data_IF_672686957991
#
_entry.id   IF_672686957991
#
_cell.length_a   1.000
_cell.length_b   1.000
_cell.length_c   1.000
_cell.angle_alpha   90.00
_cell.angle_beta   90.00
_cell.angle_gamma   90.00
#
_symmetry.space_group_name_H-M   'P 1'
#
loop_
_entity.id
_entity.type
_entity.pdbx_description
1 polymer ?
2 non-polymer ?
3 water ?
#
# COMPACT_ATOMS: atom_id res chain seq x y z
N UNK A 7 -16.19 -13.27 -7.25
CA UNK A 7 -15.10 -12.62 -6.41
C UNK A 7 -14.24 -13.74 -5.83
N UNK A 8 -13.11 -14.04 -6.46
CA UNK A 8 -12.40 -15.33 -6.31
C UNK A 8 -10.92 -15.10 -5.99
N UNK A 9 -10.36 -13.89 -6.14
CA UNK A 9 -8.92 -13.70 -5.83
C UNK A 9 -8.74 -13.37 -4.35
N UNK A 10 -7.73 -13.96 -3.73
CA UNK A 10 -7.46 -13.76 -2.29
C UNK A 10 -6.00 -13.34 -2.11
N UNK A 11 -5.74 -12.02 -1.98
CA UNK A 11 -4.39 -11.57 -1.66
C UNK A 11 -3.94 -12.18 -0.35
N UNK A 12 -2.63 -12.42 -0.18
CA UNK A 12 -2.11 -12.96 1.07
C UNK A 12 -2.32 -11.94 2.21
N UNK A 13 -2.15 -12.43 3.43
CA UNK A 13 -2.27 -11.65 4.68
C UNK A 13 -1.52 -10.32 4.55
N UNK A 14 -2.17 -9.21 4.85
CA UNK A 14 -1.53 -7.87 4.97
C UNK A 14 -0.84 -7.46 3.65
N UNK A 15 -1.42 -7.87 2.55
CA UNK A 15 -0.88 -7.60 1.20
C UNK A 15 -0.96 -6.10 0.88
N UNK A 16 0.11 -5.58 0.31
CA UNK A 16 0.09 -4.21 -0.25
C UNK A 16 1.16 -4.06 -1.31
N UNK A 17 0.90 -3.16 -2.25
CA UNK A 17 1.92 -2.65 -3.17
C UNK A 17 2.72 -1.57 -2.42
N UNK A 18 4.04 -1.73 -2.40
CA UNK A 18 4.99 -0.78 -1.76
C UNK A 18 5.37 0.31 -2.78
N UNK A 19 5.71 -0.11 -3.98
CA UNK A 19 6.20 0.79 -5.04
C UNK A 19 6.05 0.06 -6.36
N UNK A 20 6.39 0.72 -7.46
CA UNK A 20 6.42 0.04 -8.77
C UNK A 20 7.27 -1.22 -8.64
N UNK A 21 6.69 -2.38 -8.93
CA UNK A 21 7.41 -3.67 -8.92
C UNK A 21 7.69 -4.26 -7.55
N UNK A 22 7.17 -3.69 -6.46
CA UNK A 22 7.49 -4.16 -5.09
C UNK A 22 6.20 -4.32 -4.30
N UNK A 23 6.03 -5.50 -3.71
CA UNK A 23 4.86 -5.86 -2.87
C UNK A 23 5.36 -6.37 -1.50
N UNK A 24 4.46 -6.34 -0.51
CA UNK A 24 4.72 -6.86 0.84
C UNK A 24 3.51 -7.70 1.25
N UNK A 25 3.75 -8.73 2.06
CA UNK A 25 2.69 -9.53 2.67
C UNK A 25 3.21 -10.37 3.83
N UNK A 26 2.27 -11.05 4.49
CA UNK A 26 2.55 -12.24 5.30
C UNK A 26 2.67 -13.48 4.43
N UNK A 27 2.70 -14.64 5.08
CA UNK A 27 3.05 -15.92 4.43
C UNK A 27 1.92 -16.33 3.49
N UNK A 28 2.18 -16.45 2.17
CA UNK A 28 1.16 -16.92 1.24
C UNK A 28 0.82 -18.40 1.40
N UNK A 29 -0.45 -18.75 1.25
CA UNK A 29 -0.85 -20.18 1.17
C UNK A 29 -1.54 -20.40 -0.19
N UNK A 30 -1.93 -21.64 -0.47
CA UNK A 30 -2.38 -22.02 -1.82
C UNK A 30 -3.65 -21.25 -2.18
N UNK A 31 -4.42 -20.75 -1.21
CA UNK A 31 -5.62 -19.94 -1.50
C UNK A 31 -5.23 -18.59 -2.14
N UNK A 32 -3.97 -18.17 -1.98
CA UNK A 32 -3.46 -16.86 -2.47
C UNK A 32 -2.77 -17.01 -3.83
N UNK A 33 -2.54 -18.23 -4.31
CA UNK A 33 -1.68 -18.46 -5.50
C UNK A 33 -2.32 -17.85 -6.75
N UNK A 34 -3.63 -17.95 -6.94
CA UNK A 34 -4.27 -17.39 -8.18
C UNK A 34 -4.10 -15.87 -8.17
N UNK A 35 -4.21 -15.22 -7.01
CA UNK A 35 -3.96 -13.76 -6.91
C UNK A 35 -2.49 -13.45 -7.24
N UNK A 36 -1.55 -14.18 -6.64
CA UNK A 36 -0.13 -13.85 -6.84
C UNK A 36 0.24 -14.04 -8.32
N UNK A 37 -0.43 -14.96 -9.02
CA UNK A 37 -0.19 -15.18 -10.47
C UNK A 37 -0.49 -13.91 -11.26
N UNK A 38 -1.47 -13.11 -10.84
CA UNK A 38 -1.86 -11.88 -11.56
C UNK A 38 -0.72 -10.86 -11.48
N UNK A 39 0.22 -10.99 -10.55
CA UNK A 39 1.29 -9.96 -10.39
C UNK A 39 2.48 -10.22 -11.32
N UNK A 40 2.60 -11.40 -11.93
CA UNK A 40 3.75 -11.80 -12.76
C UNK A 40 5.06 -11.62 -12.00
N UNK A 41 5.15 -12.19 -10.79
CA UNK A 41 6.37 -12.05 -9.94
C UNK A 41 7.58 -12.65 -10.65
N UNK A 42 8.74 -12.02 -10.47
CA UNK A 42 10.06 -12.61 -10.84
C UNK A 42 10.76 -13.18 -9.59
N UNK A 43 10.49 -12.61 -8.42
CA UNK A 43 11.22 -12.87 -7.16
C UNK A 43 10.29 -12.83 -5.94
N UNK A 44 10.68 -13.61 -4.94
CA UNK A 44 10.20 -13.47 -3.55
C UNK A 44 11.42 -13.27 -2.65
N UNK A 45 11.33 -12.26 -1.79
CA UNK A 45 12.29 -12.06 -0.67
C UNK A 45 11.58 -12.56 0.59
N UNK A 46 12.08 -13.64 1.14
CA UNK A 46 11.47 -14.39 2.26
C UNK A 46 12.33 -14.18 3.50
N UNK A 47 11.77 -13.59 4.56
CA UNK A 47 12.58 -13.12 5.71
C UNK A 47 12.49 -14.06 6.93
N UNK A 48 11.99 -15.29 6.78
CA UNK A 48 11.90 -16.27 7.91
C UNK A 48 12.93 -17.39 7.70
N UNK A 49 13.49 -17.97 8.77
CA UNK A 49 14.45 -19.08 8.62
C UNK A 49 13.82 -20.44 8.27
N UNK A 50 12.52 -20.64 8.51
CA UNK A 50 11.87 -21.97 8.31
C UNK A 50 11.94 -22.35 6.83
N UNK A 51 12.10 -23.65 6.49
CA UNK A 51 12.13 -24.04 5.09
C UNK A 51 10.79 -23.71 4.41
N UNK A 52 10.83 -23.40 3.14
CA UNK A 52 9.63 -23.10 2.33
C UNK A 52 8.81 -24.39 2.19
N UNK A 53 7.49 -24.37 2.44
CA UNK A 53 6.66 -25.56 2.26
C UNK A 53 6.63 -26.08 0.80
N UNK A 54 6.40 -27.38 0.63
CA UNK A 54 6.34 -28.04 -0.72
C UNK A 54 5.31 -27.32 -1.62
N UNK A 55 4.14 -27.00 -1.07
CA UNK A 55 3.06 -26.25 -1.75
C UNK A 55 3.63 -24.97 -2.39
N UNK A 56 4.34 -24.18 -1.60
CA UNK A 56 4.94 -22.89 -2.05
C UNK A 56 6.05 -23.17 -3.07
N UNK A 57 6.92 -24.13 -2.80
CA UNK A 57 8.01 -24.50 -3.74
C UNK A 57 7.42 -24.87 -5.10
N UNK A 58 6.33 -25.62 -5.13
CA UNK A 58 5.75 -26.06 -6.42
C UNK A 58 5.22 -24.81 -7.14
N UNK A 59 4.63 -23.88 -6.40
CA UNK A 59 4.14 -22.58 -6.95
C UNK A 59 5.30 -21.81 -7.60
N UNK A 60 6.43 -21.68 -6.92
CA UNK A 60 7.60 -20.92 -7.47
C UNK A 60 8.09 -21.62 -8.75
N UNK A 61 8.20 -22.94 -8.72
CA UNK A 61 8.74 -23.72 -9.86
C UNK A 61 7.82 -23.50 -11.07
N UNK A 62 6.52 -23.69 -10.87
CA UNK A 62 5.50 -23.59 -11.96
C UNK A 62 5.43 -22.16 -12.53
N UNK A 63 5.79 -21.14 -11.75
CA UNK A 63 5.67 -19.73 -12.17
C UNK A 63 7.03 -19.09 -12.50
N UNK A 64 8.14 -19.83 -12.36
CA UNK A 64 9.48 -19.33 -12.69
C UNK A 64 9.91 -18.22 -11.73
N UNK A 65 9.51 -18.32 -10.46
CA UNK A 65 9.80 -17.27 -9.44
C UNK A 65 11.06 -17.66 -8.68
N UNK A 66 11.98 -16.72 -8.49
CA UNK A 66 13.25 -16.96 -7.76
C UNK A 66 13.02 -16.69 -6.28
N UNK A 67 13.48 -17.58 -5.41
CA UNK A 67 13.33 -17.40 -3.94
C UNK A 67 14.65 -16.91 -3.34
N UNK A 68 14.66 -15.73 -2.74
CA UNK A 68 15.77 -15.18 -1.94
C UNK A 68 15.38 -15.28 -0.47
N UNK A 69 16.08 -16.08 0.32
CA UNK A 69 15.75 -16.31 1.74
C UNK A 69 16.84 -15.67 2.59
N UNK A 70 16.47 -14.72 3.43
CA UNK A 70 17.34 -14.06 4.43
C UNK A 70 16.63 -14.22 5.77
N UNK A 71 16.87 -15.35 6.41
CA UNK A 71 16.11 -15.82 7.58
C UNK A 71 16.43 -15.00 8.80
N UNK A 72 15.47 -14.23 9.27
CA UNK A 72 15.61 -13.42 10.51
C UNK A 72 14.81 -14.14 11.59
N UNK A 73 15.43 -14.50 12.70
CA UNK A 73 14.74 -15.24 13.79
C UNK A 73 13.63 -14.33 14.35
N UNK A 74 12.44 -14.88 14.60
CA UNK A 74 11.37 -14.16 15.31
C UNK A 74 11.76 -13.93 16.77
N UNK A 75 11.71 -12.69 17.24
CA UNK A 75 11.97 -12.34 18.67
C UNK A 75 10.76 -11.58 19.21
N UNK A 76 10.64 -11.49 20.54
CA UNK A 76 9.55 -10.77 21.25
C UNK A 76 10.15 -9.58 22.00
N UNK A 77 9.43 -8.47 22.05
CA UNK A 77 9.83 -7.31 22.89
C UNK A 77 9.75 -7.72 24.35
N UNK A 78 10.63 -7.20 25.24
CA UNK A 78 11.72 -6.28 24.87
C UNK A 78 13.09 -6.91 24.54
N UNK A 79 13.11 -8.09 23.91
CA UNK A 79 14.34 -8.87 23.61
C UNK A 79 14.54 -8.97 22.09
N UNK A 80 14.20 -7.91 21.35
CA UNK A 80 14.26 -7.96 19.86
C UNK A 80 15.67 -7.55 19.44
N UNK A 81 16.21 -8.24 18.44
CA UNK A 81 17.58 -8.02 17.91
C UNK A 81 17.54 -8.19 16.39
N UNK A 82 17.03 -7.20 15.66
CA UNK A 82 16.92 -7.29 14.17
C UNK A 82 18.32 -7.24 13.56
N UNK A 83 18.77 -8.30 12.87
CA UNK A 83 20.13 -8.35 12.32
C UNK A 83 20.26 -7.45 11.09
N UNK A 84 21.02 -6.40 11.30
CA UNK A 84 21.43 -5.40 10.29
C UNK A 84 21.90 -6.09 9.00
N UNK A 85 22.70 -7.15 9.11
CA UNK A 85 23.36 -7.80 7.94
C UNK A 85 22.30 -8.43 7.03
N UNK A 86 21.26 -9.04 7.59
CA UNK A 86 20.17 -9.72 6.83
C UNK A 86 19.33 -8.65 6.12
N UNK A 87 18.97 -7.58 6.84
CA UNK A 87 18.16 -6.50 6.20
C UNK A 87 18.94 -5.93 5.01
N UNK A 88 20.24 -5.73 5.17
CA UNK A 88 21.06 -5.12 4.09
C UNK A 88 21.20 -6.08 2.91
N UNK A 89 21.33 -7.40 3.15
CA UNK A 89 21.38 -8.37 2.04
C UNK A 89 20.04 -8.32 1.30
N UNK A 90 18.92 -8.25 2.03
CA UNK A 90 17.57 -8.18 1.40
C UNK A 90 17.42 -6.87 0.60
N UNK A 91 17.87 -5.74 1.16
CA UNK A 91 17.81 -4.43 0.44
C UNK A 91 18.59 -4.52 -0.89
N UNK A 92 19.77 -5.15 -0.88
CA UNK A 92 20.63 -5.27 -2.10
C UNK A 92 19.81 -5.97 -3.19
N UNK A 93 19.07 -7.00 -2.84
CA UNK A 93 18.21 -7.75 -3.82
C UNK A 93 17.04 -6.85 -4.26
N UNK A 94 16.40 -6.20 -3.29
CA UNK A 94 15.20 -5.38 -3.51
C UNK A 94 15.51 -4.22 -4.47
N UNK A 95 16.71 -3.63 -4.40
CA UNK A 95 17.02 -2.39 -5.16
C UNK A 95 17.42 -2.73 -6.62
N UNK A 96 17.63 -4.00 -6.94
CA UNK A 96 17.97 -4.43 -8.32
C UNK A 96 16.66 -4.67 -9.08
N UNK A 97 16.30 -3.77 -10.01
CA UNK A 97 15.04 -3.83 -10.80
C UNK A 97 14.95 -5.13 -11.62
N UNK A 98 16.08 -5.79 -11.93
CA UNK A 98 16.06 -7.09 -12.67
C UNK A 98 15.25 -8.10 -11.86
N UNK A 99 15.16 -7.93 -10.54
CA UNK A 99 14.43 -8.89 -9.65
C UNK A 99 12.94 -8.57 -9.59
N UNK A 100 12.49 -7.45 -10.16
CA UNK A 100 11.07 -7.01 -10.08
C UNK A 100 10.24 -7.68 -11.16
N UNK A 101 8.92 -7.91 -10.96
CA UNK A 101 8.24 -7.66 -9.68
C UNK A 101 8.67 -8.62 -8.56
N UNK A 102 8.79 -8.06 -7.34
CA UNK A 102 9.24 -8.82 -6.14
C UNK A 102 8.19 -8.68 -5.03
N UNK A 103 7.90 -9.81 -4.38
CA UNK A 103 7.08 -9.85 -3.15
C UNK A 103 8.02 -10.06 -1.98
N UNK A 104 7.99 -9.12 -1.03
CA UNK A 104 8.65 -9.30 0.30
C UNK A 104 7.65 -9.99 1.22
N UNK A 105 8.02 -11.09 1.88
CA UNK A 105 7.12 -11.64 2.93
C UNK A 105 7.86 -12.26 4.09
N UNK A 106 7.17 -12.27 5.21
CA UNK A 106 7.59 -12.92 6.46
C UNK A 106 6.44 -13.83 6.88
N UNK A 107 6.15 -13.94 8.17
CA UNK A 107 5.02 -14.74 8.64
C UNK A 107 3.75 -13.86 8.61
N UNK A 108 3.79 -12.70 9.27
CA UNK A 108 2.61 -11.79 9.40
C UNK A 108 2.74 -10.59 8.46
N UNK A 109 3.92 -10.29 7.93
CA UNK A 109 4.11 -9.11 7.07
C UNK A 109 4.10 -7.80 7.88
N UNK A 110 4.47 -7.87 9.16
CA UNK A 110 4.40 -6.68 10.05
C UNK A 110 5.79 -6.24 10.52
N UNK A 111 6.64 -7.16 10.95
CA UNK A 111 7.85 -6.82 11.74
C UNK A 111 9.10 -6.87 10.86
N UNK A 112 9.49 -8.07 10.44
CA UNK A 112 10.64 -8.25 9.54
C UNK A 112 10.35 -7.51 8.23
N UNK A 113 9.17 -7.74 7.65
CA UNK A 113 8.76 -7.10 6.40
C UNK A 113 8.70 -5.58 6.62
N UNK A 114 8.14 -5.17 7.77
CA UNK A 114 8.02 -3.74 8.11
C UNK A 114 9.35 -3.04 8.19
N UNK A 115 10.37 -3.68 8.79
CA UNK A 115 11.71 -3.09 8.93
C UNK A 115 12.34 -2.93 7.55
N UNK A 116 12.24 -3.96 6.70
CA UNK A 116 12.89 -3.89 5.37
C UNK A 116 12.26 -2.74 4.57
N UNK A 117 10.93 -2.64 4.58
CA UNK A 117 10.23 -1.57 3.83
C UNK A 117 10.61 -0.21 4.44
N UNK A 118 10.64 -0.10 5.77
CA UNK A 118 11.01 1.16 6.42
C UNK A 118 12.41 1.62 6.01
N UNK A 119 13.36 0.69 5.90
CA UNK A 119 14.74 1.02 5.48
C UNK A 119 14.74 1.44 3.99
N UNK A 120 13.93 0.81 3.14
CA UNK A 120 13.73 1.28 1.75
C UNK A 120 13.21 2.73 1.78
N UNK A 121 12.20 3.02 2.61
CA UNK A 121 11.67 4.40 2.66
C UNK A 121 12.76 5.40 3.08
N UNK A 122 13.64 5.00 3.98
CA UNK A 122 14.73 5.90 4.43
C UNK A 122 15.63 6.20 3.24
N UNK A 123 15.93 5.18 2.42
CA UNK A 123 16.75 5.39 1.19
C UNK A 123 16.00 6.30 0.21
N UNK A 124 14.66 6.27 0.21
CA UNK A 124 13.81 7.12 -0.65
C UNK A 124 13.61 8.52 -0.03
N UNK A 125 14.28 8.82 1.10
CA UNK A 125 14.38 10.17 1.73
C UNK A 125 13.06 10.57 2.41
N UNK A 126 12.23 9.61 2.79
CA UNK A 126 11.01 9.90 3.60
C UNK A 126 11.44 10.34 5.00
N UNK A 127 10.75 11.34 5.55
CA UNK A 127 10.96 11.70 6.96
C UNK A 127 10.57 10.50 7.84
N UNK A 128 11.22 10.39 9.00
CA UNK A 128 11.01 9.25 9.92
C UNK A 128 9.53 9.14 10.31
N UNK A 129 8.85 10.26 10.58
CA UNK A 129 7.44 10.17 11.07
C UNK A 129 6.56 9.52 9.98
N UNK A 130 6.84 9.80 8.71
CA UNK A 130 6.10 9.21 7.57
C UNK A 130 6.42 7.71 7.44
N UNK A 131 7.68 7.32 7.65
CA UNK A 131 8.09 5.89 7.62
C UNK A 131 7.36 5.15 8.76
N UNK A 132 7.39 5.72 9.96
CA UNK A 132 6.81 5.08 11.16
C UNK A 132 5.30 4.94 10.97
N UNK A 133 4.67 5.94 10.36
CA UNK A 133 3.20 5.91 10.15
C UNK A 133 2.84 4.71 9.26
N UNK A 134 3.58 4.50 8.18
CA UNK A 134 3.34 3.36 7.28
C UNK A 134 3.61 2.06 8.03
N UNK A 135 4.74 1.95 8.72
CA UNK A 135 5.04 0.76 9.56
C UNK A 135 3.86 0.43 10.49
N UNK A 136 3.38 1.44 11.21
CA UNK A 136 2.29 1.27 12.22
C UNK A 136 0.98 0.86 11.55
N UNK A 137 0.71 1.32 10.35
CA UNK A 137 -0.53 0.95 9.67
C UNK A 137 -0.63 -0.57 9.50
N UNK A 138 0.46 -1.24 9.11
CA UNK A 138 0.53 -2.70 8.94
C UNK A 138 0.62 -3.38 10.30
N UNK A 139 1.46 -2.88 11.20
CA UNK A 139 1.73 -3.62 12.45
C UNK A 139 0.54 -3.49 13.41
N UNK A 140 -0.20 -2.39 13.33
CA UNK A 140 -1.43 -2.13 14.09
C UNK A 140 -1.14 -2.35 15.59
N UNK A 141 -1.92 -3.18 16.30
CA UNK A 141 -1.73 -3.35 17.76
C UNK A 141 -0.40 -4.06 18.04
N UNK A 142 0.27 -4.64 17.05
CA UNK A 142 1.57 -5.33 17.25
C UNK A 142 2.75 -4.41 16.88
N UNK A 143 2.55 -3.11 16.71
CA UNK A 143 3.66 -2.17 16.40
C UNK A 143 4.69 -2.27 17.52
N UNK A 144 5.96 -2.39 17.16
CA UNK A 144 7.07 -2.48 18.14
C UNK A 144 7.92 -1.21 18.06
N UNK A 145 8.25 -0.63 19.21
CA UNK A 145 9.22 0.49 19.25
C UNK A 145 10.57 0.02 18.69
N UNK A 146 11.01 -1.21 19.01
CA UNK A 146 12.33 -1.75 18.56
C UNK A 146 12.45 -1.76 17.03
N UNK A 147 11.36 -2.05 16.30
CA UNK A 147 11.42 -2.03 14.82
C UNK A 147 11.69 -0.59 14.36
N UNK A 148 11.04 0.38 15.01
CA UNK A 148 11.12 1.79 14.61
C UNK A 148 12.49 2.35 15.02
N UNK A 149 13.02 1.93 16.16
CA UNK A 149 14.37 2.30 16.62
C UNK A 149 15.41 1.79 15.62
N UNK A 150 15.25 0.57 15.12
CA UNK A 150 16.15 -0.01 14.09
C UNK A 150 16.18 0.93 12.87
N UNK A 151 14.99 1.36 12.42
CA UNK A 151 14.88 2.27 11.25
C UNK A 151 15.52 3.62 11.58
N UNK A 152 15.30 4.12 12.81
CA UNK A 152 15.82 5.43 13.27
C UNK A 152 17.35 5.44 13.14
N UNK A 153 18.03 4.37 13.50
CA UNK A 153 19.51 4.40 13.56
C UNK A 153 20.12 3.76 12.32
N UNK A 154 19.34 3.19 11.42
CA UNK A 154 19.86 2.56 10.18
C UNK A 154 20.65 3.60 9.38
N UNK A 155 21.92 3.32 9.14
CA UNK A 155 22.85 4.24 8.44
C UNK A 155 22.73 4.00 6.93
N UNK A 156 22.21 4.96 6.18
CA UNK A 156 21.98 4.80 4.71
C UNK A 156 23.30 4.92 3.92
N UNK A 157 24.38 5.44 4.52
CA UNK A 157 25.67 5.76 3.84
C UNK A 157 26.04 4.73 2.76
N UNK A 158 26.00 3.43 3.06
CA UNK A 158 26.59 2.39 2.17
C UNK A 158 25.63 2.04 1.01
N UNK A 159 24.43 2.62 1.01
CA UNK A 159 23.38 2.47 -0.05
C UNK A 159 23.09 3.81 -0.76
N UNK A 160 23.61 4.94 -0.23
CA UNK A 160 23.34 6.33 -0.71
C UNK A 160 23.53 6.43 -2.22
N UNK A 161 24.61 5.85 -2.75
CA UNK A 161 24.87 5.72 -4.20
C UNK A 161 23.69 4.96 -4.83
N UNK B 6 18.43 15.48 5.53
CA UNK B 6 18.47 14.67 4.28
C UNK B 6 17.11 13.97 4.06
N UNK B 7 16.37 13.63 5.14
CA UNK B 7 15.05 12.95 5.02
C UNK B 7 13.98 14.03 4.89
N UNK B 8 13.62 14.40 3.67
CA UNK B 8 12.87 15.65 3.46
C UNK B 8 11.52 15.40 2.79
N UNK B 9 11.22 14.18 2.35
CA UNK B 9 9.93 13.95 1.65
C UNK B 9 8.85 13.56 2.67
N UNK B 10 7.68 14.15 2.52
CA UNK B 10 6.54 13.92 3.43
C UNK B 10 5.32 13.50 2.60
N UNK B 11 5.07 12.19 2.44
CA UNK B 11 3.83 11.74 1.83
C UNK B 11 2.64 12.32 2.58
N UNK B 12 1.51 12.54 1.87
CA UNK B 12 0.30 13.02 2.54
C UNK B 12 -0.25 11.98 3.53
N UNK B 13 -1.15 12.45 4.39
CA UNK B 13 -1.88 11.63 5.41
C UNK B 13 -2.32 10.30 4.76
N UNK B 14 -2.01 9.15 5.37
CA UNK B 14 -2.58 7.85 4.97
C UNK B 14 -2.26 7.53 3.50
N UNK B 15 -1.11 7.96 3.01
CA UNK B 15 -0.66 7.73 1.62
C UNK B 15 -0.37 6.24 1.37
N UNK B 16 -0.82 5.73 0.23
CA UNK B 16 -0.43 4.38 -0.24
C UNK B 16 -0.58 4.29 -1.75
N UNK B 17 0.23 3.42 -2.31
CA UNK B 17 0.06 2.95 -3.71
C UNK B 17 -1.03 1.88 -3.70
N UNK B 18 -2.04 2.04 -4.53
CA UNK B 18 -3.19 1.11 -4.65
C UNK B 18 -2.84 0.06 -5.72
N UNK B 19 -2.36 0.52 -6.86
CA UNK B 19 -2.04 -0.34 -8.02
C UNK B 19 -1.08 0.43 -8.90
N UNK B 20 -0.65 -0.19 -9.98
CA UNK B 20 0.16 0.53 -11.01
C UNK B 20 -0.59 1.79 -11.39
N UNK B 21 0.03 2.94 -11.21
CA UNK B 21 -0.52 4.24 -11.62
C UNK B 21 -1.63 4.78 -10.70
N UNK B 22 -1.91 4.18 -9.54
CA UNK B 22 -3.05 4.61 -8.68
C UNK B 22 -2.58 4.73 -7.22
N UNK B 23 -2.85 5.90 -6.63
CA UNK B 23 -2.49 6.21 -5.23
C UNK B 23 -3.73 6.65 -4.47
N UNK B 24 -3.66 6.59 -3.14
CA UNK B 24 -4.70 7.06 -2.22
C UNK B 24 -4.04 7.87 -1.10
N UNK B 25 -4.75 8.88 -0.60
CA UNK B 25 -4.32 9.65 0.59
C UNK B 25 -5.49 10.45 1.16
N UNK B 26 -5.22 11.07 2.29
CA UNK B 26 -5.99 12.21 2.79
C UNK B 26 -5.56 13.49 2.12
N UNK B 27 -6.03 14.61 2.66
CA UNK B 27 -5.90 15.91 1.96
C UNK B 27 -4.45 16.33 1.97
N UNK B 28 -3.81 16.53 0.80
CA UNK B 28 -2.44 17.04 0.77
C UNK B 28 -2.32 18.52 1.20
N UNK B 29 -1.22 18.88 1.86
CA UNK B 29 -0.88 20.29 2.13
C UNK B 29 0.49 20.57 1.54
N UNK B 30 0.96 21.79 1.65
CA UNK B 30 2.16 22.24 0.92
C UNK B 30 3.39 21.43 1.37
N UNK B 31 3.41 20.89 2.61
CA UNK B 31 4.56 20.09 3.10
C UNK B 31 4.67 18.78 2.29
N UNK B 32 3.59 18.37 1.61
CA UNK B 32 3.51 17.09 0.85
C UNK B 32 3.80 17.30 -0.64
N UNK B 33 3.92 18.54 -1.12
CA UNK B 33 3.98 18.78 -2.57
C UNK B 33 5.28 18.21 -3.16
N UNK B 34 6.41 18.33 -2.49
CA UNK B 34 7.69 17.83 -3.05
C UNK B 34 7.60 16.30 -3.21
N UNK B 35 6.94 15.61 -2.28
CA UNK B 35 6.74 14.15 -2.39
C UNK B 35 5.81 13.85 -3.58
N UNK B 36 4.70 14.57 -3.70
CA UNK B 36 3.72 14.31 -4.79
C UNK B 36 4.39 14.58 -6.14
N UNK B 37 5.33 15.53 -6.21
CA UNK B 37 6.08 15.78 -7.48
C UNK B 37 6.81 14.51 -7.92
N UNK B 38 7.31 13.68 -7.01
CA UNK B 38 8.09 12.48 -7.37
C UNK B 38 7.17 11.45 -8.05
N UNK B 39 5.84 11.55 -7.92
CA UNK B 39 4.92 10.55 -8.50
C UNK B 39 4.58 10.87 -9.97
N UNK B 40 4.88 12.07 -10.46
CA UNK B 40 4.55 12.42 -11.85
C UNK B 40 3.04 12.31 -12.11
N UNK B 41 2.20 12.79 -11.19
CA UNK B 41 0.73 12.67 -11.31
C UNK B 41 0.21 13.37 -12.58
N UNK B 42 -0.75 12.75 -13.25
CA UNK B 42 -1.56 13.39 -14.32
C UNK B 42 -2.90 13.89 -13.81
N UNK B 43 -3.42 13.26 -12.75
CA UNK B 43 -4.82 13.40 -12.28
C UNK B 43 -4.89 13.34 -10.76
N UNK B 44 -5.84 14.08 -10.20
CA UNK B 44 -6.31 13.92 -8.80
C UNK B 44 -7.80 13.66 -8.89
N UNK B 45 -8.25 12.60 -8.24
CA UNK B 45 -9.69 12.35 -7.97
C UNK B 45 -9.95 12.84 -6.53
N UNK B 46 -10.72 13.92 -6.41
CA UNK B 46 -11.02 14.62 -5.15
C UNK B 46 -12.47 14.35 -4.78
N UNK B 47 -12.70 13.72 -3.63
CA UNK B 47 -14.03 13.16 -3.28
C UNK B 47 -14.76 14.02 -2.26
N UNK B 48 -14.32 15.25 -1.99
CA UNK B 48 -15.02 16.20 -1.07
C UNK B 48 -15.70 17.30 -1.88
N UNK B 49 -16.85 17.84 -1.40
CA UNK B 49 -17.56 18.90 -2.12
C UNK B 49 -16.95 20.29 -1.92
N UNK B 50 -16.09 20.48 -0.92
CA UNK B 50 -15.54 21.82 -0.57
C UNK B 50 -14.62 22.28 -1.70
N UNK B 51 -14.59 23.59 -2.01
CA UNK B 51 -13.68 24.10 -3.03
C UNK B 51 -12.22 23.77 -2.68
N UNK B 52 -11.41 23.48 -3.69
CA UNK B 52 -9.98 23.16 -3.52
C UNK B 52 -9.28 24.43 -3.05
N UNK B 53 -8.46 24.42 -1.98
CA UNK B 53 -7.74 25.62 -1.59
C UNK B 53 -6.77 26.15 -2.64
N UNK B 54 -6.47 27.44 -2.55
CA UNK B 54 -5.66 28.19 -3.54
C UNK B 54 -4.27 27.54 -3.62
N UNK B 55 -3.70 27.15 -2.47
CA UNK B 55 -2.39 26.46 -2.37
C UNK B 55 -2.38 25.21 -3.27
N UNK B 56 -3.42 24.38 -3.15
CA UNK B 56 -3.54 23.10 -3.88
C UNK B 56 -3.79 23.42 -5.35
N UNK B 57 -4.62 24.42 -5.64
CA UNK B 57 -4.93 24.78 -7.05
C UNK B 57 -3.63 25.19 -7.74
N UNK B 58 -2.78 25.98 -7.07
CA UNK B 58 -1.50 26.45 -7.70
C UNK B 58 -0.61 25.23 -7.94
N UNK B 59 -0.60 24.27 -7.03
CA UNK B 59 0.20 23.03 -7.18
C UNK B 59 -0.28 22.27 -8.43
N UNK B 60 -1.59 22.03 -8.55
CA UNK B 60 -2.16 21.35 -9.75
C UNK B 60 -1.74 22.12 -11.02
N UNK B 61 -1.95 23.43 -11.01
CA UNK B 61 -1.67 24.29 -12.20
C UNK B 61 -0.18 24.15 -12.58
N UNK B 62 0.74 24.39 -11.65
CA UNK B 62 2.15 24.39 -11.96
C UNK B 62 2.70 23.00 -12.34
N UNK B 63 2.04 21.92 -11.90
CA UNK B 63 2.53 20.54 -12.14
C UNK B 63 1.80 19.86 -13.29
N UNK B 64 0.85 20.52 -13.93
CA UNK B 64 0.13 19.92 -15.07
C UNK B 64 -0.75 18.77 -14.64
N UNK B 65 -1.47 18.93 -13.53
CA UNK B 65 -2.33 17.85 -12.97
C UNK B 65 -3.80 18.24 -13.17
N UNK B 66 -4.59 17.35 -13.76
CA UNK B 66 -6.05 17.58 -13.94
C UNK B 66 -6.80 17.19 -12.66
N UNK B 67 -7.70 18.07 -12.22
CA UNK B 67 -8.58 17.83 -11.04
C UNK B 67 -9.91 17.25 -11.51
N UNK B 68 -10.29 16.10 -10.98
CA UNK B 68 -11.66 15.53 -11.13
C UNK B 68 -12.31 15.58 -9.75
N UNK B 69 -13.36 16.38 -9.61
CA UNK B 69 -14.00 16.53 -8.29
C UNK B 69 -15.35 15.82 -8.34
N UNK B 70 -15.55 14.84 -7.49
CA UNK B 70 -16.85 14.13 -7.30
C UNK B 70 -17.21 14.29 -5.84
N UNK B 71 -17.89 15.37 -5.50
CA UNK B 71 -18.13 15.79 -4.11
C UNK B 71 -19.09 14.86 -3.42
N UNK B 72 -18.60 14.11 -2.44
CA UNK B 72 -19.44 13.23 -1.59
C UNK B 72 -19.47 13.89 -0.22
N UNK B 73 -20.67 14.17 0.28
CA UNK B 73 -20.86 14.79 1.61
C UNK B 73 -20.18 13.89 2.67
N UNK B 74 -19.44 14.49 3.61
CA UNK B 74 -18.81 13.81 4.75
C UNK B 74 -19.79 13.65 5.92
N UNK B 75 -20.68 12.67 5.82
CA UNK B 75 -21.70 12.33 6.86
C UNK B 75 -21.06 11.47 7.94
N UNK B 76 -21.68 11.40 9.12
CA UNK B 76 -21.20 10.58 10.28
C UNK B 76 -22.15 9.38 10.47
N UNK B 77 -21.57 8.21 10.83
CA UNK B 77 -22.24 6.96 11.31
C UNK B 77 -23.29 7.37 12.36
N UNK B 78 -24.54 6.84 12.35
CA UNK B 78 -25.09 6.05 11.25
C UNK B 78 -25.98 6.82 10.26
N UNK B 79 -25.61 8.05 9.90
CA UNK B 79 -26.40 8.92 8.97
C UNK B 79 -25.67 9.04 7.63
N UNK B 80 -24.96 7.99 7.23
CA UNK B 80 -24.14 7.99 5.99
C UNK B 80 -25.02 7.53 4.82
N UNK B 81 -24.82 8.18 3.68
CA UNK B 81 -25.55 7.92 2.41
C UNK B 81 -24.57 8.20 1.26
N UNK B 82 -23.79 7.20 0.87
CA UNK B 82 -22.79 7.37 -0.23
C UNK B 82 -23.50 7.23 -1.57
N UNK B 83 -23.48 8.28 -2.42
CA UNK B 83 -24.16 8.24 -3.71
C UNK B 83 -23.42 7.38 -4.75
N UNK B 84 -24.14 6.40 -5.24
CA UNK B 84 -23.64 5.40 -6.22
C UNK B 84 -23.08 6.13 -7.46
N UNK B 85 -23.76 7.18 -7.94
CA UNK B 85 -23.39 7.85 -9.22
C UNK B 85 -22.01 8.50 -9.11
N UNK B 86 -21.64 9.06 -7.96
CA UNK B 86 -20.33 9.75 -7.77
C UNK B 86 -19.22 8.70 -7.76
N UNK B 87 -19.43 7.57 -7.09
CA UNK B 87 -18.43 6.46 -7.09
C UNK B 87 -18.29 5.91 -8.52
N UNK B 88 -19.40 5.75 -9.23
CA UNK B 88 -19.41 5.19 -10.61
C UNK B 88 -18.63 6.10 -11.56
N UNK B 89 -18.86 7.40 -11.51
CA UNK B 89 -18.12 8.39 -12.33
C UNK B 89 -16.63 8.35 -11.96
N UNK B 90 -16.29 8.27 -10.67
CA UNK B 90 -14.88 8.27 -10.22
C UNK B 90 -14.20 6.99 -10.73
N UNK B 91 -14.91 5.87 -10.69
CA UNK B 91 -14.38 4.57 -11.18
C UNK B 91 -14.02 4.69 -12.68
N UNK B 92 -14.87 5.33 -13.48
CA UNK B 92 -14.60 5.49 -14.95
C UNK B 92 -13.29 6.27 -15.17
N UNK B 93 -12.99 7.28 -14.35
CA UNK B 93 -11.70 8.02 -14.45
C UNK B 93 -10.55 7.05 -14.15
N UNK B 94 -10.68 6.27 -13.07
CA UNK B 94 -9.62 5.36 -12.57
C UNK B 94 -9.32 4.29 -13.62
N UNK B 95 -10.35 3.84 -14.35
CA UNK B 95 -10.22 2.75 -15.35
C UNK B 95 -9.62 3.26 -16.66
N UNK B 96 -9.53 4.57 -16.89
CA UNK B 96 -8.87 5.10 -18.12
C UNK B 96 -7.40 5.34 -17.79
N UNK B 97 -6.50 4.47 -18.28
CA UNK B 97 -5.04 4.55 -18.02
C UNK B 97 -4.46 5.89 -18.49
N UNK B 98 -5.10 6.59 -19.44
CA UNK B 98 -4.59 7.93 -19.87
C UNK B 98 -4.57 8.89 -18.67
N UNK B 99 -5.40 8.65 -17.66
CA UNK B 99 -5.49 9.52 -16.46
C UNK B 99 -4.37 9.21 -15.45
N UNK B 100 -3.66 8.09 -15.63
CA UNK B 100 -2.62 7.65 -14.66
C UNK B 100 -1.33 8.42 -14.93
N UNK B 101 -0.50 8.68 -13.91
CA UNK B 101 -0.78 8.34 -12.52
C UNK B 101 -1.82 9.26 -11.87
N UNK B 102 -2.68 8.66 -11.07
CA UNK B 102 -3.81 9.35 -10.40
C UNK B 102 -3.72 9.14 -8.88
N UNK B 103 -3.90 10.24 -8.15
CA UNK B 103 -4.09 10.22 -6.68
C UNK B 103 -5.58 10.42 -6.36
N UNK B 104 -6.15 9.46 -5.65
CA UNK B 104 -7.49 9.57 -5.03
C UNK B 104 -7.30 10.19 -3.65
N UNK B 105 -8.01 11.27 -3.32
CA UNK B 105 -7.99 11.77 -1.93
C UNK B 105 -9.33 12.35 -1.50
N UNK B 106 -9.53 12.27 -0.20
CA UNK B 106 -10.66 12.90 0.51
C UNK B 106 -10.06 13.78 1.60
N UNK B 107 -10.67 13.85 2.78
CA UNK B 107 -10.11 14.61 3.91
C UNK B 107 -9.09 13.73 4.65
N UNK B 108 -9.53 12.55 5.08
CA UNK B 108 -8.68 11.64 5.89
C UNK B 108 -8.12 10.51 5.03
N UNK B 109 -8.68 10.24 3.85
CA UNK B 109 -8.26 9.10 3.02
C UNK B 109 -8.72 7.76 3.60
N UNK B 110 -9.82 7.77 4.34
CA UNK B 110 -10.31 6.56 5.04
C UNK B 110 -11.66 6.09 4.51
N UNK B 111 -12.60 7.01 4.30
CA UNK B 111 -14.05 6.67 4.16
C UNK B 111 -14.45 6.76 2.69
N UNK B 112 -14.53 7.96 2.14
CA UNK B 112 -14.87 8.13 0.70
C UNK B 112 -13.79 7.47 -0.16
N UNK B 113 -12.52 7.75 0.14
CA UNK B 113 -11.37 7.13 -0.53
C UNK B 113 -11.45 5.60 -0.39
N UNK B 114 -11.71 5.13 0.83
CA UNK B 114 -11.82 3.69 1.12
C UNK B 114 -12.90 3.02 0.30
N UNK B 115 -14.07 3.65 0.16
CA UNK B 115 -15.20 3.11 -0.66
C UNK B 115 -14.76 3.01 -2.12
N UNK B 116 -14.16 4.06 -2.67
CA UNK B 116 -13.83 4.05 -4.11
C UNK B 116 -12.80 2.93 -4.35
N UNK B 117 -11.80 2.85 -3.49
CA UNK B 117 -10.78 1.79 -3.65
C UNK B 117 -11.44 0.41 -3.49
N UNK B 118 -12.31 0.21 -2.51
CA UNK B 118 -12.98 -1.10 -2.34
C UNK B 118 -13.78 -1.50 -3.56
N UNK B 119 -14.48 -0.55 -4.17
CA UNK B 119 -15.25 -0.83 -5.42
C UNK B 119 -14.30 -1.19 -6.57
N UNK B 120 -13.14 -0.54 -6.66
CA UNK B 120 -12.11 -0.97 -7.64
C UNK B 120 -11.69 -2.42 -7.37
N UNK B 121 -11.44 -2.79 -6.11
CA UNK B 121 -11.03 -4.17 -5.78
C UNK B 121 -12.11 -5.18 -6.21
N UNK B 122 -13.37 -4.79 -6.05
CA UNK B 122 -14.52 -5.62 -6.46
C UNK B 122 -14.42 -5.83 -7.98
N UNK B 123 -14.08 -4.80 -8.74
CA UNK B 123 -13.90 -4.96 -10.22
C UNK B 123 -12.71 -5.87 -10.50
N UNK B 124 -11.68 -5.87 -9.65
CA UNK B 124 -10.47 -6.72 -9.78
C UNK B 124 -10.73 -8.13 -9.20
N UNK B 125 -11.97 -8.43 -8.80
CA UNK B 125 -12.44 -9.79 -8.42
C UNK B 125 -11.85 -10.23 -7.08
N UNK B 126 -11.47 -9.29 -6.21
CA UNK B 126 -11.07 -9.65 -4.83
C UNK B 126 -12.29 -10.13 -4.03
N UNK B 127 -12.14 -11.17 -3.21
CA UNK B 127 -13.20 -11.57 -2.27
C UNK B 127 -13.42 -10.42 -1.29
N UNK B 128 -14.65 -10.30 -0.80
CA UNK B 128 -15.08 -9.20 0.08
C UNK B 128 -14.21 -9.12 1.33
N UNK B 129 -13.88 -10.26 1.97
CA UNK B 129 -13.07 -10.22 3.22
C UNK B 129 -11.69 -9.56 2.95
N UNK B 130 -11.09 -9.78 1.78
CA UNK B 130 -9.79 -9.16 1.42
C UNK B 130 -9.97 -7.65 1.19
N UNK B 131 -11.08 -7.26 0.56
CA UNK B 131 -11.41 -5.84 0.33
C UNK B 131 -11.59 -5.14 1.68
N UNK B 132 -12.40 -5.74 2.56
CA UNK B 132 -12.71 -5.14 3.88
C UNK B 132 -11.44 -5.05 4.72
N UNK B 133 -10.54 -6.05 4.63
CA UNK B 133 -9.28 -6.01 5.40
C UNK B 133 -8.44 -4.78 4.99
N UNK B 134 -8.34 -4.52 3.70
CA UNK B 134 -7.58 -3.37 3.19
C UNK B 134 -8.24 -2.09 3.66
N UNK B 135 -9.57 -1.98 3.49
CA UNK B 135 -10.34 -0.82 3.94
C UNK B 135 -10.04 -0.54 5.44
N UNK B 136 -10.11 -1.59 6.26
CA UNK B 136 -9.94 -1.54 7.73
C UNK B 136 -8.52 -1.09 8.08
N UNK B 137 -7.53 -1.50 7.30
CA UNK B 137 -6.13 -1.12 7.59
C UNK B 137 -5.99 0.40 7.57
N UNK B 138 -6.60 1.08 6.59
CA UNK B 138 -6.52 2.56 6.50
C UNK B 138 -7.47 3.21 7.51
N UNK B 139 -8.70 2.71 7.62
CA UNK B 139 -9.74 3.37 8.44
C UNK B 139 -9.41 3.20 9.93
N UNK B 140 -8.78 2.08 10.30
CA UNK B 140 -8.34 1.77 11.68
C UNK B 140 -9.54 1.96 12.64
N UNK B 141 -9.39 2.77 13.69
CA UNK B 141 -10.44 2.92 14.73
C UNK B 141 -11.68 3.61 14.13
N UNK B 142 -11.56 4.24 12.96
CA UNK B 142 -12.71 4.94 12.32
C UNK B 142 -13.35 4.09 11.22
N UNK B 143 -13.07 2.78 11.13
CA UNK B 143 -13.76 1.89 10.17
C UNK B 143 -15.28 1.99 10.38
N UNK B 144 -16.01 2.10 9.28
CA UNK B 144 -17.48 2.23 9.26
C UNK B 144 -18.06 0.98 8.61
N UNK B 145 -19.02 0.34 9.28
CA UNK B 145 -19.77 -0.77 8.66
C UNK B 145 -20.44 -0.25 7.39
N UNK B 146 -21.00 0.97 7.40
CA UNK B 146 -21.74 1.53 6.24
C UNK B 146 -20.87 1.57 4.98
N UNK B 147 -19.58 1.87 5.11
CA UNK B 147 -18.67 1.94 3.94
C UNK B 147 -18.53 0.52 3.35
N UNK B 148 -18.40 -0.48 4.21
CA UNK B 148 -18.21 -1.88 3.79
C UNK B 148 -19.52 -2.40 3.21
N UNK B 149 -20.64 -2.04 3.81
CA UNK B 149 -21.98 -2.40 3.27
C UNK B 149 -22.14 -1.83 1.86
N UNK B 150 -21.71 -0.58 1.64
CA UNK B 150 -21.77 0.06 0.30
C UNK B 150 -20.99 -0.81 -0.72
N UNK B 151 -19.78 -1.26 -0.35
CA UNK B 151 -18.95 -2.12 -1.21
C UNK B 151 -19.66 -3.46 -1.45
N UNK B 152 -20.27 -4.04 -0.41
CA UNK B 152 -20.96 -5.36 -0.41
C UNK B 152 -22.07 -5.33 -1.48
N UNK B 153 -22.81 -4.22 -1.60
CA UNK B 153 -23.99 -4.17 -2.54
C UNK B 153 -23.69 -3.39 -3.84
N UNK B 154 -22.51 -2.83 -4.01
CA UNK B 154 -22.16 -2.07 -5.25
C UNK B 154 -22.22 -3.02 -6.45
N UNK B 155 -23.08 -2.68 -7.42
CA UNK B 155 -23.34 -3.50 -8.63
C UNK B 155 -22.26 -3.18 -9.65
N UNK B 156 -21.48 -4.19 -10.06
CA UNK B 156 -20.33 -3.97 -10.99
C UNK B 156 -20.72 -4.36 -12.43
N UNK B 157 -21.99 -4.73 -12.67
CA UNK B 157 -22.47 -5.24 -13.98
C UNK B 157 -22.22 -4.23 -15.11
N UNK B 158 -22.34 -2.92 -14.85
CA UNK B 158 -22.17 -1.87 -15.88
C UNK B 158 -20.71 -1.74 -16.34
N UNK B 159 -19.76 -2.45 -15.72
CA UNK B 159 -18.31 -2.44 -16.06
C UNK B 159 -17.91 -3.77 -16.72
X LIG C 1 6.76 -10.72 10.57
X LIG C 1 6.41 -12.13 10.33
X LIG C 1 8.16 -10.39 10.97
X LIG C 1 5.64 -9.77 10.75
X LIG D 1 -12.61 10.65 4.03
X LIG D 1 -12.25 12.06 4.27
X LIG D 1 -13.92 10.32 3.43
X LIG D 1 -11.79 9.63 4.72
#
# INVERSE_FOLDING_TARGET
GSFTEELHLIPPLNFSMVDNGIFRSGFPDSANFSFLQTLGLRSIIYLCPEPYPESNLQFLKSNGIRLFQFGIEGNKEPFVNIPDHKIRMALKVLLDEKNHPVLIHSKRGKHRTGCLVGCLRKLQKWCLTSIFDEYQRFAAAKARVSDQRFMEIFDVSSFSHIPMSFSCSIR
GSFTEELHLIPPLNFSMVDNGIFRSGFPDSANFSFLQTLGLRSIIYLCPEPYPESNLQFLKSNGIRLFQFGIEGNKEPFVNIPDHKIRMALKVLLDEKNHPVLIHSKRGKHRTGCLVGCLRKLQKWCLTSIFDEYQRFAAAKARVSDQRFMEIFDVSSFSHIPMSFSCSIR
PO3 P O1 O2 O3
PO3 P O1 O2 O3
#
